data_IF_531633505570
#
_entry.id   IF_531633505570
#
_cell.length_a   1.000
_cell.length_b   1.000
_cell.length_c   1.000
_cell.angle_alpha   90.00
_cell.angle_beta   90.00
_cell.angle_gamma   90.00
#
_symmetry.space_group_name_H-M   'P 1'
#
loop_
_entity.id
_entity.type
_entity.pdbx_description
1 polymer ?
#
# COMPACT_ATOMS: atom_id res chain seq x y z
N UNK A 1 7.89 -7.78 -15.98
CA UNK A 1 7.01 -8.41 -16.32
C UNK A 1 5.95 -7.85 -17.45
N UNK A 2 6.12 -7.94 -18.45
CA UNK A 2 5.22 -7.66 -18.95
C UNK A 2 3.64 -7.85 -19.29
N UNK A 3 2.97 -6.84 -19.45
CA UNK A 3 1.51 -7.39 -19.67
C UNK A 3 0.93 -8.43 -20.56
N UNK A 4 1.52 -8.98 -21.47
CA UNK A 4 1.35 -9.99 -22.55
C UNK A 4 1.33 -10.89 -21.58
N UNK A 5 2.49 -11.34 -20.42
CA UNK A 5 2.99 -12.66 -20.35
C UNK A 5 1.55 -12.68 -18.55
N UNK A 6 1.43 -11.55 -18.21
CA UNK A 6 0.33 -11.67 -17.09
C UNK A 6 -0.98 -11.86 -17.48
N UNK A 7 -1.59 -11.48 -18.67
CA UNK A 7 -2.36 -11.65 -19.33
C UNK A 7 -2.91 -13.05 -19.65
N UNK A 8 -1.96 -13.86 -20.09
CA UNK A 8 -1.65 -14.71 -20.74
C UNK A 8 -1.68 -16.25 -19.55
N UNK A 9 -0.86 -15.76 -18.78
CA UNK A 9 -0.64 -16.48 -16.96
C UNK A 9 -2.66 -16.50 -16.74
N UNK A 10 -2.87 -15.79 -16.63
CA UNK A 10 -4.69 -15.73 -15.69
C UNK A 10 -5.63 -15.91 -16.69
N UNK A 11 -5.15 -15.98 -18.09
CA UNK A 11 -6.13 -16.35 -19.48
C UNK A 11 -6.04 -18.66 -19.21
N UNK A 12 -4.83 -18.55 -18.73
CA UNK A 12 -4.52 -20.22 -18.41
C UNK A 12 -5.06 -20.55 -17.72
N UNK A 13 -5.21 -20.17 -16.15
CA UNK A 13 -5.11 -20.38 -15.07
C UNK A 13 -7.18 -20.44 -14.83
N UNK A 14 -7.80 -19.38 -15.77
CA UNK A 14 -9.08 -19.86 -15.95
C UNK A 14 -9.44 -20.95 -16.65
N UNK A 15 -8.97 -21.08 -17.79
CA UNK A 15 -8.87 -22.51 -18.49
C UNK A 15 -9.04 -23.23 -18.28
N UNK A 16 -7.59 -23.57 -16.58
CA UNK A 16 -7.12 -25.26 -16.50
C UNK A 16 -8.01 -25.36 -14.48
N UNK A 17 -9.36 -24.15 -14.67
CA UNK A 17 -10.25 -24.12 -13.50
C UNK A 17 -11.25 -25.55 -13.34
N UNK A 18 -11.33 -26.41 -12.82
CA UNK A 18 -11.90 -27.29 -12.88
C UNK A 18 -13.34 -27.25 -12.37
N UNK A 19 -13.82 -25.51 -11.70
CA UNK A 19 -14.53 -25.30 -11.18
C UNK A 19 -15.40 -24.27 -11.60
N UNK A 20 -14.83 -23.80 -12.84
CA UNK A 20 -15.50 -23.37 -14.05
C UNK A 20 -15.92 -24.14 -15.52
N UNK A 21 -17.40 -23.96 -15.03
CA UNK A 21 -18.33 -25.16 -16.56
C UNK A 21 -17.35 -24.19 -17.83
N UNK A 22 -16.90 -24.96 -18.69
CA UNK A 22 -16.50 -24.95 -19.52
C UNK A 22 -17.48 -23.96 -20.55
N UNK A 23 -18.43 -24.15 -20.50
CA UNK A 23 -19.50 -23.07 -21.01
C UNK A 23 -19.38 -21.57 -21.15
N UNK A 24 -18.82 -21.11 -19.90
CA UNK A 24 -18.55 -19.92 -19.41
C UNK A 24 -17.05 -19.46 -19.65
N UNK A 25 -16.21 -20.24 -19.85
CA UNK A 25 -14.98 -20.15 -20.10
C UNK A 25 -14.62 -18.73 -21.16
N UNK A 26 -15.14 -19.18 -22.11
CA UNK A 26 -14.49 -18.17 -23.14
C UNK A 26 -15.68 -16.48 -23.18
N UNK A 27 -16.88 -16.91 -22.15
CA UNK A 27 -17.30 -15.60 -21.78
C UNK A 27 -16.38 -14.92 -20.67
N UNK A 28 -15.96 -15.43 -19.51
CA UNK A 28 -15.20 -14.83 -18.87
C UNK A 28 -13.74 -14.03 -19.47
N UNK A 29 -13.27 -14.97 -20.59
CA UNK A 29 -12.36 -14.20 -21.09
C UNK A 29 -12.35 -13.33 -21.64
N UNK A 30 -13.62 -13.16 -22.56
CA UNK A 30 -13.68 -12.23 -23.49
C UNK A 30 -14.29 -10.31 -22.77
N UNK A 31 -14.84 -11.25 -21.20
CA UNK A 31 -14.97 -10.01 -19.99
C UNK A 31 -13.89 -9.26 -19.73
N UNK A 32 -12.71 -10.38 -19.30
CA UNK A 32 -11.21 -9.82 -18.93
C UNK A 32 -10.99 -8.98 -19.88
N UNK A 33 -10.86 -9.85 -21.29
CA UNK A 33 -10.15 -8.13 -22.22
C UNK A 33 -10.69 -7.13 -22.59
N UNK A 34 -12.43 -7.30 -22.60
CA UNK A 34 -13.03 -6.15 -22.71
C UNK A 34 -12.51 -5.17 -21.63
N UNK A 35 -12.09 -5.81 -20.29
CA UNK A 35 -11.88 -4.66 -18.94
C UNK A 35 -10.81 -4.22 -19.05
N UNK A 36 -9.73 -5.18 -19.42
CA UNK A 36 -8.00 -5.03 -19.64
C UNK A 36 -7.70 -4.39 -20.65
N UNK A 37 -8.47 -4.05 -21.89
CA UNK A 37 -8.33 -2.91 -23.02
C UNK A 37 -8.64 -1.59 -22.66
N UNK A 38 -9.35 -0.76 -21.34
CA UNK A 38 -9.43 0.01 -21.26
C UNK A 38 -8.79 0.67 -19.96
N UNK A 39 -7.65 -0.34 -19.49
CA UNK A 39 -7.01 -0.11 -18.26
C UNK A 39 -5.14 0.62 -19.45
N UNK A 40 -4.96 1.72 -19.14
CA UNK A 40 -3.57 2.48 -19.30
C UNK A 40 -2.99 1.92 -18.27
N UNK A 41 -1.69 0.85 -18.84
CA UNK A 41 -1.01 0.47 -17.29
C UNK A 41 0.01 1.66 -17.52
N UNK A 42 0.45 2.39 -16.72
CA UNK A 42 1.75 3.14 -16.50
C UNK A 42 3.12 2.25 -16.64
N UNK A 43 3.59 1.46 -17.34
CA UNK A 43 4.38 0.82 -17.36
C UNK A 43 5.76 0.89 -16.21
N UNK A 44 5.63 1.31 -15.75
CA UNK A 44 7.06 2.37 -14.46
C UNK A 44 6.37 0.93 -13.18
N UNK A 45 7.52 -0.10 -13.11
CA UNK A 45 7.38 -0.91 -11.98
C UNK A 45 7.46 -0.21 -10.94
N UNK A 46 6.44 -0.52 -10.06
CA UNK A 46 6.61 -0.39 -8.69
C UNK A 46 7.31 -1.03 -7.62
N UNK A 47 7.89 -0.84 -6.94
CA UNK A 47 8.80 -1.29 -6.19
C UNK A 47 8.47 -1.39 -4.74
N UNK A 48 8.73 -1.62 -3.56
CA UNK A 48 8.04 -1.65 -2.13
C UNK A 48 10.05 -1.81 -1.40
N UNK A 49 10.39 -0.41 -1.27
CA UNK A 49 11.20 -0.09 -0.46
C UNK A 49 11.63 -0.16 1.00
N UNK A 50 11.04 -0.10 2.02
CA UNK A 50 10.35 -0.60 3.44
C UNK A 50 9.03 -0.62 3.43
N UNK A 51 9.08 -1.10 4.59
CA UNK A 51 7.87 -1.61 5.54
C UNK A 51 7.73 -1.31 6.93
N UNK A 52 6.45 -0.81 7.57
CA UNK A 52 6.89 -0.72 8.49
C UNK A 52 5.63 -1.09 9.17
N UNK A 53 5.23 -2.02 10.21
CA UNK A 53 4.34 -2.69 10.96
C UNK A 53 3.62 -2.74 11.99
N UNK A 54 2.66 -2.04 12.90
CA UNK A 54 2.57 -2.17 14.53
C UNK A 54 1.29 -2.98 14.48
N UNK A 55 0.92 -4.15 15.30
CA UNK A 55 -0.35 -4.20 15.70
C UNK A 55 -1.16 -5.27 14.78
N UNK A 56 -0.57 -5.84 13.64
CA UNK A 56 -1.49 -6.19 12.58
C UNK A 56 -1.40 -7.94 12.75
N UNK A 57 -2.38 -8.69 12.80
CA UNK A 57 -2.22 -10.34 13.37
C UNK A 57 -1.39 -11.23 14.22
N UNK A 58 -0.31 -11.35 13.62
CA UNK A 58 0.56 -12.46 14.59
C UNK A 58 1.83 -11.11 15.36
N UNK A 59 1.82 -9.92 13.72
CA UNK A 59 2.76 -9.31 13.96
C UNK A 59 2.95 -7.93 15.07
N UNK A 60 3.51 -7.80 16.33
CA UNK A 60 3.58 -7.08 17.06
C UNK A 60 4.37 -5.80 16.62
N UNK A 61 5.46 -5.87 16.13
CA UNK A 61 6.18 -4.55 15.49
C UNK A 61 6.82 -5.23 14.64
N UNK A 62 7.30 -4.66 13.29
CA UNK A 62 8.07 -5.29 12.05
C UNK A 62 8.64 -3.70 10.98
N UNK A 63 9.94 -3.27 11.23
CA UNK A 63 10.06 -2.68 10.58
C UNK A 63 11.56 -3.22 9.75
N UNK A 64 11.11 -3.55 8.44
CA UNK A 64 11.58 -3.48 7.60
C UNK A 64 12.28 -3.19 6.17
N UNK A 65 13.44 -2.89 5.67
CA UNK A 65 13.48 -2.49 3.48
C UNK A 65 13.88 -3.66 3.64
N UNK A 66 13.48 -3.64 2.22
CA UNK A 66 13.29 -4.38 0.80
C UNK A 66 14.62 -3.93 -0.48
N UNK A 67 15.32 -4.86 -0.83
CA UNK A 67 15.63 -4.16 -1.62
C UNK A 67 15.09 -4.75 -3.12
N UNK A 68 15.93 -3.84 -4.30
CA UNK A 68 15.14 -3.83 -5.79
C UNK A 68 15.39 -5.43 -6.31
N UNK A 69 16.32 -6.24 -5.39
CA UNK A 69 16.26 -7.66 -5.86
C UNK A 69 15.35 -8.28 -4.88
N UNK A 70 15.63 -9.79 -5.89
CA UNK A 70 14.75 -10.91 -5.25
C UNK A 70 14.99 -11.03 -4.08
N UNK A 71 13.82 -10.99 -2.90
CA UNK A 71 13.54 -11.13 -1.25
C UNK A 71 13.27 -12.14 -0.87
N UNK A 72 13.99 -13.10 -0.22
CA UNK A 72 13.24 -14.40 0.74
C UNK A 72 12.92 -13.63 1.78
N UNK A 73 11.31 -14.11 1.83
CA UNK A 73 11.00 -14.33 3.35
C UNK A 73 10.87 -15.58 4.28
N UNK A 74 11.52 -15.91 5.36
CA UNK A 74 11.93 -17.06 5.80
C UNK A 74 11.36 -17.46 7.41
N UNK A 75 11.50 -18.12 7.73
CA UNK A 75 11.35 -18.07 9.31
C UNK A 75 10.07 -19.53 9.49
N UNK A 76 9.73 -19.93 10.64
CA UNK A 76 8.70 -20.90 11.56
C UNK A 76 7.74 -20.94 10.99
N UNK A 77 6.81 -21.59 10.72
CA UNK A 77 5.39 -21.49 10.92
C UNK A 77 4.75 -20.37 11.85
N UNK A 78 3.79 -20.01 11.60
CA UNK A 78 3.08 -19.04 12.70
C UNK A 78 3.90 -17.36 13.49
N UNK A 79 5.37 -17.38 12.45
CA UNK A 79 5.91 -16.42 12.62
C UNK A 79 5.49 -15.01 11.70
N UNK A 80 4.45 -15.30 10.82
CA UNK A 80 3.93 -13.65 10.05
C UNK A 80 4.47 -13.40 8.81
N UNK A 81 4.95 -14.72 8.21
CA UNK A 81 5.09 -14.66 6.68
C UNK A 81 4.37 -14.20 6.00
N UNK A 82 2.85 -15.13 6.63
CA UNK A 82 1.73 -14.57 5.56
C UNK A 82 1.06 -13.34 6.02
N UNK A 83 1.11 -13.05 7.41
CA UNK A 83 0.57 -11.50 7.50
C UNK A 83 1.26 -10.43 6.83
N UNK A 84 2.75 -10.57 7.25
CA UNK A 84 3.49 -9.62 6.38
C UNK A 84 2.90 -9.45 5.13
N UNK A 85 2.54 -10.37 4.42
CA UNK A 85 2.10 -10.29 2.99
C UNK A 85 0.86 -9.12 2.65
N UNK A 86 0.35 -9.68 3.59
CA UNK A 86 -1.11 -9.39 3.91
C UNK A 86 -1.36 -8.07 4.10
N UNK A 87 0.24 -7.64 5.59
CA UNK A 87 0.00 -6.28 5.91
C UNK A 87 0.42 -5.33 5.04
N UNK A 88 0.74 -6.27 3.66
CA UNK A 88 1.66 -4.96 2.25
C UNK A 88 0.29 -4.52 1.57
N UNK A 89 -0.32 -5.62 1.22
CA UNK A 89 -1.30 -5.63 0.63
C UNK A 89 -2.36 -4.46 0.90
N UNK A 90 -2.76 -4.88 2.42
CA UNK A 90 -3.71 -3.75 3.15
C UNK A 90 -3.20 -2.85 3.22
N UNK A 91 -2.11 -1.92 3.52
CA UNK A 91 -0.94 -0.91 3.17
C UNK A 91 -1.50 0.05 1.40
N UNK A 92 -1.62 -0.90 0.54
CA UNK A 92 -2.05 -0.22 -0.66
C UNK A 92 -3.42 0.06 -0.95
N UNK A 93 -4.02 -1.02 -0.60
CA UNK A 93 -5.33 -0.97 -0.74
C UNK A 93 -6.39 -1.01 0.04
N UNK A 94 -6.57 -0.78 1.37
CA UNK A 94 -6.67 -0.88 2.42
C UNK A 94 -7.44 -1.58 2.62
N UNK A 95 -8.88 -1.55 3.28
CA UNK A 95 -9.81 -2.74 3.55
C UNK A 95 -10.88 -2.56 2.70
N UNK A 96 -11.46 -3.06 1.78
CA UNK A 96 -12.40 -3.27 0.94
C UNK A 96 -13.45 -4.11 1.70
N UNK A 97 -14.75 -2.99 1.40
CA UNK A 97 -15.58 -3.23 2.33
C UNK A 97 -16.26 -4.22 1.53
N UNK A 98 -16.56 -4.37 0.34
CA UNK A 98 -17.20 -5.93 -0.04
C UNK A 98 -16.01 -6.86 -0.20
N UNK A 99 -15.23 -6.99 0.23
CA UNK A 99 -13.95 -7.79 0.32
C UNK A 99 -13.57 -8.36 1.34
N UNK A 100 -14.42 -9.42 1.77
CA UNK A 100 -13.49 -9.63 3.45
C UNK A 100 -12.28 -10.36 4.34
N UNK A 101 -11.67 -10.09 2.95
CA UNK A 101 -10.52 -10.63 2.97
C UNK A 101 -9.29 -10.82 4.00
N UNK A 102 -9.58 -9.75 4.89
CA UNK A 102 -9.31 -9.29 6.15
C UNK A 102 -9.96 -9.13 7.15
N UNK A 103 -10.12 -10.54 7.82
CA UNK A 103 -10.97 -10.43 8.64
C UNK A 103 -10.13 -10.26 10.17
N UNK A 104 -10.28 -9.57 10.73
CA UNK A 104 -9.69 -9.06 12.31
C UNK A 104 -8.46 -8.74 12.42
N UNK A 105 -7.78 -7.72 11.12
CA UNK A 105 -6.46 -7.22 11.43
C UNK A 105 -5.91 -6.68 12.55
N UNK A 106 -6.05 -6.44 13.23
CA UNK A 106 -5.80 -6.21 14.68
C UNK A 106 -5.28 -7.05 15.74
N UNK A 107 -4.18 -7.11 15.88
CA UNK A 107 -3.47 -8.02 16.69
C UNK A 107 -3.90 -7.86 18.37
N UNK A 108 -4.29 -9.15 18.62
CA UNK A 108 -5.34 -9.33 20.46
C UNK A 108 -4.48 -8.38 21.01
N UNK A 109 -3.41 -7.98 21.58
CA UNK A 109 -2.40 -7.24 22.11
C UNK A 109 -2.69 -5.75 21.40
N UNK A 110 -3.30 -5.37 20.86
CA UNK A 110 -2.93 -4.05 20.19
C UNK A 110 -4.65 -3.75 20.04
N UNK A 111 -4.91 -1.70 20.60
CA UNK A 111 -6.19 -1.66 20.06
C UNK A 111 -6.39 -1.04 18.47
N UNK A 112 -4.90 -1.05 18.44
CA UNK A 112 -4.96 0.12 16.95
C UNK A 112 -3.90 -0.66 16.26
N UNK A 113 -4.17 -0.40 14.69
CA UNK A 113 -3.18 -1.31 13.91
C UNK A 113 -2.43 -0.41 12.87
N UNK A 114 -0.90 -0.09 12.59
CA UNK A 114 -0.32 0.66 11.69
C UNK A 114 0.47 0.13 10.73
N UNK A 115 0.31 0.42 9.41
CA UNK A 115 1.07 -0.19 8.34
C UNK A 115 1.48 1.03 7.43
N UNK A 116 3.14 1.26 7.29
CA UNK A 116 3.48 2.48 6.45
C UNK A 116 4.36 1.39 5.62
N UNK A 117 3.92 1.83 4.33
CA UNK A 117 4.94 1.53 3.33
C UNK A 117 5.56 2.29 2.63
N UNK A 118 6.59 2.45 2.13
CA UNK A 118 7.57 2.94 1.03
C UNK A 118 7.89 2.83 -0.21
N UNK A 119 6.96 3.42 -1.12
CA UNK A 119 7.33 2.34 -2.53
C UNK A 119 7.88 3.38 -3.35
N UNK A 120 8.36 3.10 -4.46
CA UNK A 120 8.86 3.95 -6.09
C UNK A 120 8.43 3.40 -7.15
N UNK A 121 7.99 4.32 -7.53
CA UNK A 121 7.41 4.25 -9.53
C UNK A 121 8.18 4.99 -9.92
N UNK A 122 9.24 4.32 -10.79
CA UNK A 122 10.26 5.05 -11.58
C UNK A 122 11.26 4.99 -10.73
N UNK A 123 11.62 6.94 -10.89
CA UNK A 123 12.03 7.90 -10.54
C UNK A 123 11.42 8.57 -9.04
N UNK A 124 10.55 8.12 -8.51
CA UNK A 124 9.26 8.88 -7.99
C UNK A 124 9.56 7.79 -6.66
N UNK A 125 9.49 8.46 -5.10
CA UNK A 125 8.64 8.05 -4.39
C UNK A 125 7.50 8.40 -3.71
N UNK A 126 7.26 7.35 -3.07
CA UNK A 126 5.80 7.73 -2.35
C UNK A 126 5.77 7.40 -1.17
N UNK A 127 4.65 7.46 0.25
CA UNK A 127 4.42 6.97 0.98
C UNK A 127 2.75 6.99 1.34
N UNK A 128 2.76 5.31 1.68
CA UNK A 128 1.22 4.89 1.95
C UNK A 128 1.46 4.97 3.69
N UNK A 129 0.02 5.27 4.13
CA UNK A 129 0.18 5.63 5.36
C UNK A 129 -1.52 4.77 5.57
N UNK A 130 -1.36 3.72 6.79
CA UNK A 130 -2.59 3.22 7.12
C UNK A 130 -2.58 3.26 8.66
N UNK A 131 -3.29 3.66 9.41
CA UNK A 131 -4.05 3.80 10.92
C UNK A 131 -5.35 3.29 10.98
N UNK A 132 -5.58 1.94 11.55
CA UNK A 132 -6.84 1.63 11.86
C UNK A 132 -7.36 1.89 13.33
N UNK A 133 -8.05 2.05 14.14
CA UNK A 133 -8.73 1.61 15.35
C UNK A 133 -9.86 1.11 15.49
N UNK A 134 -10.54 -0.07 16.12
CA UNK A 134 -11.95 -0.57 15.73
C UNK A 134 -12.85 -1.04 14.59
N UNK A 135 -13.89 -0.71 14.51
CA UNK A 135 -14.40 -1.17 13.05
C UNK A 135 -14.42 0.05 11.96
N UNK A 136 -14.06 1.21 11.67
CA UNK A 136 -14.17 2.28 11.13
C UNK A 136 -12.88 1.78 9.88
N UNK A 137 -13.90 1.58 8.64
CA UNK A 137 -12.47 1.29 7.31
C UNK A 137 -11.74 3.01 7.21
N UNK A 138 -10.67 2.86 6.64
CA UNK A 138 -9.79 4.19 6.37
C UNK A 138 -9.23 3.81 5.13
N UNK A 139 -9.46 5.07 4.17
CA UNK A 139 -8.42 4.90 2.94
C UNK A 139 -7.42 4.83 3.02
N UNK A 140 -6.45 4.30 2.58
CA UNK A 140 -5.17 4.46 2.42
C UNK A 140 -4.60 5.81 1.82
N UNK A 141 -3.70 6.48 2.41
CA UNK A 141 -3.43 7.59 1.90
C UNK A 141 -1.84 7.49 1.18
N UNK A 142 -2.22 8.24 -0.28
CA UNK A 142 -0.51 7.44 -0.77
C UNK A 142 -0.47 9.50 -1.56
N UNK A 143 1.00 9.44 -0.57
CA UNK A 143 1.64 11.08 -1.04
C UNK A 143 2.92 10.44 -1.49
N UNK A 144 2.88 11.31 -2.52
CA UNK A 144 4.70 11.72 -2.82
C UNK A 144 5.44 12.08 -1.86
N UNK A 145 6.52 11.26 -1.97
CA UNK A 145 7.53 12.08 -0.66
C UNK A 145 8.64 13.14 -1.45
N UNK A 146 7.96 13.99 -1.23
CA UNK A 146 8.71 15.51 -1.56
C UNK A 146 9.88 15.60 -1.35
N UNK A 147 10.89 15.69 -2.23
CA UNK A 147 12.08 16.27 -1.83
C UNK A 147 12.25 17.68 -1.50
N UNK A 148 12.49 17.22 -0.29
CA UNK A 148 13.02 18.84 0.72
C UNK A 148 14.12 19.29 -0.09
N UNK A 149 13.66 19.95 -1.55
CA UNK A 149 14.72 20.74 -1.76
C UNK A 149 14.80 22.18 -0.15
N UNK A 150 15.82 22.06 -0.19
CA UNK A 150 16.17 22.97 0.94
C UNK A 150 16.16 24.78 0.10
N UNK A 151 14.94 25.32 0.87
CA UNK A 151 14.26 26.77 0.86
C UNK A 151 14.66 27.24 1.93
N UNK A 152 15.71 27.81 2.32
CA UNK A 152 16.04 28.87 3.26
C UNK A 152 14.74 29.70 3.25
N UNK A 153 13.52 29.71 4.23
CA UNK A 153 12.63 30.34 4.38
C UNK A 153 13.41 31.33 5.52
N UNK A 154 14.24 32.13 4.64
CA UNK A 154 13.98 33.73 5.95
C UNK A 154 12.82 34.21 6.67
N UNK A 155 12.83 33.81 7.74
CA UNK A 155 11.55 34.75 8.75
C UNK A 155 11.92 36.40 8.91
N UNK A 156 11.52 36.79 8.34
CA UNK A 156 11.62 38.21 8.08
C UNK A 156 10.69 38.69 9.37
N UNK A 157 11.89 38.88 10.28
CA UNK A 157 10.99 39.64 11.86
C UNK A 157 10.61 40.83 11.33
N UNK A 158 8.81 40.32 11.12
CA UNK A 158 8.57 42.14 11.88
C UNK A 158 8.19 42.05 13.37
N UNK A 159 9.47 42.98 13.79
CA UNK A 159 9.12 43.28 15.17
C UNK A 159 7.76 44.53 15.22
N UNK A 160 6.74 44.01 15.79
CA UNK A 160 6.12 44.92 16.60
C UNK A 160 6.50 45.78 18.00
N UNK A 161 7.04 46.40 18.27
CA UNK A 161 7.17 47.24 19.25
C UNK A 161 5.90 48.17 20.30
N UNK A 162 6.23 47.90 21.85
CA UNK A 162 5.31 48.23 22.22
C UNK A 162 4.96 49.89 22.04
N UNK A 163 3.05 50.47 22.20
CA UNK A 163 3.64 51.92 22.00
C UNK A 163 2.77 52.23 23.31
N UNK A 164 4.02 52.39 24.39
CA UNK A 164 3.27 53.53 25.80
C UNK A 164 3.49 54.81 25.54
N UNK A 165 2.68 55.69 26.27
CA UNK A 165 1.61 56.66 26.13
C UNK A 165 2.64 57.98 26.25
N UNK A 166 2.53 59.08 25.69
CA UNK A 166 2.07 60.52 26.45
C UNK A 166 3.43 61.62 26.15
N UNK A 167 2.58 63.08 26.56
CA UNK A 167 3.19 64.67 26.27
C UNK A 167 3.18 64.77 25.05
N UNK A 168 2.85 65.95 24.30
CA UNK A 168 2.56 67.16 25.38
C UNK A 168 1.57 68.35 24.88
#
# INVERSE_FOLDING_TARGET
MSEPIIKEEVQQSIREDEGIDDEYVDEFIDILDAKYRDLEFDDELVSLTRMDIEGFKVIDELDVSISDRATIIHGRNSKGKSSFIEATRFNLFGRDNDDPLITRPINRNYKKLKTDGYWRKGRRNYQSTGRWSGIRAMKATISPTSSKIRGTVNTARRSNAPNQKSTT
#
